data_IF_081162257915
#
_entry.id   IF_081162257915
#
_cell.length_a   1.000
_cell.length_b   1.000
_cell.length_c   1.000
_cell.angle_alpha   90.00
_cell.angle_beta   90.00
_cell.angle_gamma   90.00
#
_symmetry.space_group_name_H-M   'P 1'
#
loop_
_entity.id
_entity.type
_entity.pdbx_description
1 polymer ?
#
# COMPACT_ATOMS: atom_id res chain seq x y z
N UNK A 1 -2.98 19.83 -13.38
CA UNK A 1 -2.57 19.87 -12.23
C UNK A 1 -2.60 18.02 -12.08
N UNK A 2 -1.34 17.69 -11.35
CA UNK A 2 -1.03 16.38 -11.23
C UNK A 2 -1.73 15.56 -10.35
N UNK A 3 -2.50 14.57 -10.33
CA UNK A 3 -3.06 13.75 -9.01
C UNK A 3 -1.81 13.35 -8.34
N UNK A 4 -1.95 13.61 -7.44
CA UNK A 4 -1.05 12.58 -6.57
C UNK A 4 -1.41 10.85 -6.58
N UNK A 5 -0.24 10.49 -7.09
CA UNK A 5 0.05 8.58 -6.96
C UNK A 5 1.00 8.42 -6.46
N UNK A 6 0.86 6.99 -5.87
CA UNK A 6 1.83 6.05 -5.54
C UNK A 6 2.30 5.17 -6.34
N UNK A 7 3.46 4.24 -6.48
CA UNK A 7 3.63 3.79 -7.38
C UNK A 7 3.59 2.26 -6.52
N UNK A 8 2.40 0.86 -7.16
CA UNK A 8 2.19 -0.28 -6.52
C UNK A 8 2.26 -1.22 -7.17
N UNK A 9 3.26 -1.99 -6.82
CA UNK A 9 3.83 -2.96 -7.94
C UNK A 9 4.07 -2.46 -9.02
N UNK A 10 4.86 -1.53 -9.52
CA UNK A 10 5.72 -0.66 -10.93
C UNK A 10 4.67 0.03 -11.23
N UNK A 11 3.25 0.01 -11.34
CA UNK A 11 2.45 0.67 -11.73
C UNK A 11 1.99 2.49 -10.91
N UNK A 12 1.77 3.24 -11.81
CA UNK A 12 1.13 4.70 -10.88
C UNK A 12 -0.43 4.32 -10.23
N UNK A 13 -0.32 4.08 -9.25
CA UNK A 13 -2.14 4.55 -9.10
C UNK A 13 -2.41 5.59 -7.87
N UNK A 14 -3.95 6.35 -8.50
CA UNK A 14 -4.04 7.73 -7.82
C UNK A 14 -4.52 6.97 -6.56
N UNK A 15 -4.48 8.38 -5.62
CA UNK A 15 -4.08 7.85 -4.31
C UNK A 15 -4.86 9.19 -3.53
N UNK A 16 -5.76 9.16 -2.46
CA UNK A 16 -6.00 10.50 -1.66
C UNK A 16 -4.70 10.47 -0.44
N UNK A 17 -4.17 11.51 -0.68
CA UNK A 17 -2.84 11.44 0.10
C UNK A 17 -2.91 13.08 0.34
N UNK A 18 -2.42 12.50 2.26
CA UNK A 18 -1.97 11.09 2.24
C UNK A 18 -2.60 10.67 2.95
N UNK A 19 -2.31 9.01 3.59
CA UNK A 19 -3.41 8.03 3.43
C UNK A 19 -2.27 7.41 3.93
N UNK A 20 -3.28 6.54 5.53
CA UNK A 20 -2.30 5.11 5.84
C UNK A 20 -2.40 3.82 4.40
N UNK A 21 -1.30 3.12 5.20
CA UNK A 21 -1.38 2.01 3.65
C UNK A 21 -2.58 0.91 4.01
N UNK A 22 -3.20 1.07 5.48
CA UNK A 22 -4.51 0.44 5.35
C UNK A 22 -5.20 0.72 4.88
N UNK A 23 -5.36 2.54 4.85
CA UNK A 23 -6.48 3.21 3.78
C UNK A 23 -6.45 2.95 2.60
N UNK A 24 -5.25 3.25 2.36
CA UNK A 24 -5.03 2.72 0.56
C UNK A 24 -5.13 1.28 0.29
N UNK A 25 -4.73 -0.06 1.13
CA UNK A 25 -5.09 -1.19 0.70
C UNK A 25 -6.34 -1.50 0.97
N UNK A 26 -7.64 -0.80 1.63
CA UNK A 26 -9.22 -1.15 1.40
C UNK A 26 -9.56 -0.16 0.18
N UNK A 27 -8.76 0.60 -0.09
CA UNK A 27 -9.50 1.53 -1.41
C UNK A 27 -9.43 0.85 -2.79
N UNK A 28 -8.34 0.04 -2.79
CA UNK A 28 -7.88 -0.98 -3.51
C UNK A 28 -8.82 -2.61 -3.76
N UNK A 29 -9.20 -2.87 -2.27
CA UNK A 29 -10.22 -3.58 -2.66
C UNK A 29 -8.93 -5.06 -2.42
N UNK A 30 -8.32 -4.48 -1.18
CA UNK A 30 -7.05 -5.10 -0.74
C UNK A 30 -7.24 -5.67 0.55
N UNK A 31 -7.47 -6.87 1.26
CA UNK A 31 -7.64 -6.97 2.87
C UNK A 31 -6.80 -6.62 3.12
N UNK A 32 -6.44 -6.02 4.08
CA UNK A 32 -4.98 -5.91 4.76
C UNK A 32 -4.44 -7.41 5.41
N UNK A 33 -5.41 -7.85 6.06
CA UNK A 33 -5.02 -9.22 6.56
C UNK A 33 -4.04 -9.96 5.43
N UNK A 34 -4.18 -10.26 3.83
CA UNK A 34 -4.26 -10.81 3.00
C UNK A 34 -2.83 -10.38 2.04
N UNK A 35 -2.18 -9.35 2.68
CA UNK A 35 -0.78 -9.11 1.84
C UNK A 35 -0.09 -8.92 2.74
N UNK A 36 1.21 -8.96 2.15
CA UNK A 36 2.57 -8.86 2.87
C UNK A 36 3.08 -7.33 1.90
N UNK A 37 3.55 -6.01 2.79
CA UNK A 37 3.45 -5.40 1.92
C UNK A 37 5.24 -4.63 2.21
N UNK A 38 5.68 -3.90 1.17
CA UNK A 38 7.15 -3.08 1.72
C UNK A 38 6.77 -1.73 1.00
N UNK A 39 7.13 -0.96 1.88
CA UNK A 39 6.92 0.63 1.46
C UNK A 39 8.24 1.35 1.53
N UNK A 40 8.81 1.89 0.14
CA UNK A 40 10.18 2.26 -0.17
C UNK A 40 10.87 1.34 0.28
N UNK A 41 10.40 -0.17 -0.16
CA UNK A 41 11.93 -1.05 0.18
C UNK A 41 12.02 -1.78 1.37
N UNK A 42 11.23 -1.16 2.27
CA UNK A 42 11.46 -1.87 3.98
C UNK A 42 9.95 -2.23 4.15
N UNK A 43 9.98 -3.60 4.41
CA UNK A 43 8.68 -4.65 4.79
C UNK A 43 8.03 -3.07 6.23
N UNK A 44 6.99 -3.73 5.65
CA UNK A 44 5.99 -3.09 6.85
C UNK A 44 5.23 -4.03 7.60
N UNK A 45 5.46 -4.16 8.87
CA UNK A 45 4.05 -5.15 9.56
C UNK A 45 2.42 -4.74 9.61
N UNK A 46 1.95 -5.48 9.68
CA UNK A 46 0.61 -5.75 9.32
C UNK A 46 0.42 -4.42 10.63
N UNK A 47 0.78 -4.83 11.87
CA UNK A 47 0.60 -3.68 12.90
C UNK A 47 0.75 -2.37 12.63
N UNK A 48 1.41 -2.15 11.76
CA UNK A 48 2.02 -0.47 11.12
C UNK A 48 1.00 0.06 10.41
N UNK A 49 0.41 -0.72 9.86
CA UNK A 49 -0.87 -0.19 8.18
C UNK A 49 -1.44 0.67 8.57
N UNK A 50 -1.55 0.78 9.95
CA UNK A 50 -3.27 1.78 10.11
C UNK A 50 -2.04 3.12 10.54
N UNK A 51 -0.73 3.17 10.86
CA UNK A 51 -0.18 4.27 11.15
C UNK A 51 0.67 5.29 10.41
N UNK A 52 1.09 3.92 9.27
CA UNK A 52 2.28 4.20 8.42
C UNK A 52 1.69 4.89 7.24
N UNK A 53 2.11 6.35 6.78
CA UNK A 53 1.72 6.96 6.12
C UNK A 53 1.95 6.87 4.81
N UNK A 54 1.77 7.03 3.75
CA UNK A 54 1.60 7.33 2.41
C UNK A 54 1.78 8.50 1.55
N UNK A 55 3.07 9.07 1.09
CA UNK A 55 3.16 10.15 0.37
C UNK A 55 2.78 10.44 -1.10
N UNK A 56 2.77 10.94 -1.97
CA UNK A 56 3.56 10.94 -3.38
C UNK A 56 4.37 10.68 -3.68
N UNK A 57 4.62 9.74 -4.86
CA UNK A 57 5.94 9.34 -5.14
C UNK A 57 6.70 8.06 -4.05
N UNK A 58 5.39 7.76 -3.19
CA UNK A 58 5.91 6.30 -2.29
C UNK A 58 5.86 5.23 -3.36
N UNK A 59 6.53 4.44 -3.04
CA UNK A 59 6.26 2.71 -3.85
C UNK A 59 6.12 1.69 -2.38
N UNK A 60 4.99 1.13 -3.25
CA UNK A 60 4.76 0.14 -2.50
C UNK A 60 4.92 -1.17 -3.26
N UNK A 61 5.62 -2.30 -2.51
CA UNK A 61 5.49 -3.95 -2.98
C UNK A 61 3.99 -4.27 -1.98
N UNK A 62 3.13 -4.75 -3.00
CA UNK A 62 1.67 -5.67 -2.25
C UNK A 62 2.18 -7.25 -3.19
N UNK A 63 2.04 -8.04 -2.08
CA UNK A 63 2.03 -9.65 -2.28
C UNK A 63 0.94 -9.89 -1.55
N UNK A 64 0.25 -10.58 -2.11
CA UNK A 64 -0.96 -11.66 -1.74
C UNK A 64 -0.73 -12.93 -1.01
N UNK A 65 -1.19 -12.98 0.10
CA UNK A 65 -0.75 -14.01 1.02
C UNK A 65 -1.87 -15.21 0.36
N UNK A 66 -1.14 -16.14 -0.60
CA UNK A 66 -1.88 -17.54 -0.74
C UNK A 66 -1.59 -18.57 0.44
N UNK A 67 -3.02 -18.61 0.93
CA UNK A 67 -3.37 -19.62 1.64
C UNK A 67 -3.35 -21.36 1.07
N UNK A 68 -2.42 -21.65 2.02
CA UNK A 68 -1.77 -23.26 1.15
C UNK A 68 -2.80 -23.88 1.07
N UNK A 69 -3.64 -24.50 0.11
CA UNK A 69 -4.54 -24.97 0.58
C UNK A 69 -4.94 -26.23 0.48
#
# INVERSE_FOLDING_TARGET
MDNPTIIANAREVPARLPCSIEEFLVAQNLPPRSVVVEHNGEAVAPSEFSRRQLRAGDRLEIVKIVAGG
#
